data_IF_152245465769
#
_entry.id   IF_152245465769
#
_cell.length_a   1.000
_cell.length_b   1.000
_cell.length_c   1.000
_cell.angle_alpha   90.00
_cell.angle_beta   90.00
_cell.angle_gamma   90.00
#
_symmetry.space_group_name_H-M   'P 1'
#
loop_
_entity.id
_entity.type
_entity.pdbx_description
1 polymer ?
#
# COMPACT_ATOMS: atom_id res chain seq x y z
N UNK A 1 -62.77 12.12 30.03
CA UNK A 1 -62.47 10.49 29.84
C UNK A 1 -61.59 10.70 29.05
N UNK A 2 -60.09 10.12 29.49
CA UNK A 2 -58.92 9.82 28.93
C UNK A 2 -58.79 8.63 27.81
N UNK A 3 -58.50 8.67 26.70
CA UNK A 3 -57.76 7.40 25.84
C UNK A 3 -56.70 7.60 24.92
N UNK A 4 -55.68 7.80 25.56
CA UNK A 4 -54.55 7.96 24.98
C UNK A 4 -54.20 7.06 24.34
N UNK A 5 -53.54 7.13 22.86
CA UNK A 5 -53.28 6.05 21.90
C UNK A 5 -51.84 6.32 21.64
N UNK A 6 -51.19 5.46 21.91
CA UNK A 6 -49.62 5.01 22.06
C UNK A 6 -48.39 5.49 20.59
N UNK A 7 -47.59 6.53 20.56
CA UNK A 7 -46.82 6.71 19.18
C UNK A 7 -46.59 4.95 19.12
N UNK A 8 -47.10 4.27 18.30
CA UNK A 8 -46.25 2.92 17.67
C UNK A 8 -44.47 3.53 16.78
N UNK A 9 -43.60 3.15 18.01
CA UNK A 9 -42.44 3.35 17.37
C UNK A 9 -42.23 2.26 16.45
N UNK A 10 -41.91 2.60 15.20
CA UNK A 10 -41.58 1.86 14.00
C UNK A 10 -40.42 0.78 14.41
N UNK A 11 -40.56 -0.29 14.50
CA UNK A 11 -39.50 -1.19 14.28
C UNK A 11 -38.81 -1.26 12.96
N UNK A 12 -37.87 -0.56 12.63
CA UNK A 12 -37.76 -1.19 11.78
C UNK A 12 -36.27 -2.41 11.61
N UNK A 13 -36.52 -3.22 11.10
CA UNK A 13 -35.91 -4.40 11.21
C UNK A 13 -34.13 -3.73 11.11
N UNK A 14 -33.57 -3.67 12.46
CA UNK A 14 -31.80 -3.77 12.20
C UNK A 14 -31.40 -4.59 11.46
N UNK A 15 -31.08 -3.91 10.27
CA UNK A 15 -30.21 -4.78 9.02
C UNK A 15 -28.81 -5.35 9.63
N UNK A 16 -28.61 -5.95 10.23
CA UNK A 16 -27.33 -6.80 10.32
C UNK A 16 -27.28 -7.15 9.35
N UNK A 17 -26.46 -6.63 8.15
CA UNK A 17 -25.71 -6.67 7.07
C UNK A 17 -24.43 -6.69 7.36
N UNK A 18 -23.82 -8.47 7.89
CA UNK A 18 -22.03 -8.57 8.13
C UNK A 18 -21.41 -7.33 7.70
N UNK A 19 -20.63 -6.38 8.80
CA UNK A 19 -19.05 -6.22 8.51
C UNK A 19 -18.43 -6.87 7.96
N UNK A 20 -18.57 -7.89 6.30
CA UNK A 20 -17.67 -7.88 5.39
C UNK A 20 -16.49 -7.12 5.34
N UNK A 21 -15.30 -8.26 6.10
CA UNK A 21 -14.18 -7.52 6.70
C UNK A 21 -13.48 -7.34 4.73
N UNK A 22 -13.84 -5.79 4.32
CA UNK A 22 -12.80 -5.66 3.22
C UNK A 22 -11.40 -5.95 3.73
N UNK A 23 -11.15 -7.03 3.73
CA UNK A 23 -9.38 -7.56 3.87
C UNK A 23 -8.78 -6.59 2.32
N UNK A 24 -8.61 -5.33 2.76
CA UNK A 24 -7.70 -4.97 1.93
C UNK A 24 -7.09 -5.55 1.02
N UNK A 25 -7.53 -5.64 -0.21
CA UNK A 25 -6.74 -6.41 -1.17
C UNK A 25 -5.29 -6.31 -1.48
N UNK A 26 -4.32 -6.93 -0.85
CA UNK A 26 -3.06 -6.48 -0.71
C UNK A 26 -2.75 -6.16 -2.13
N UNK A 27 -2.47 -4.94 -2.32
CA UNK A 27 -2.01 -3.89 -3.78
C UNK A 27 -0.85 -5.20 -3.82
N UNK A 28 -1.04 -5.26 -5.44
CA UNK A 28 0.21 -6.88 -5.38
C UNK A 28 1.73 -5.57 -5.55
N UNK A 29 2.54 -6.04 -4.92
CA UNK A 29 3.38 -5.37 -4.82
C UNK A 29 4.15 -4.74 -5.51
N UNK A 30 4.12 -3.00 -5.45
CA UNK A 30 4.72 -2.09 -6.37
C UNK A 30 5.92 -2.32 -7.32
N UNK A 31 6.59 -3.04 -7.23
CA UNK A 31 7.82 -3.83 -8.23
C UNK A 31 7.96 -5.11 -8.51
N UNK A 32 6.47 -6.22 -9.33
CA UNK A 32 6.63 -7.43 -9.47
C UNK A 32 8.14 -7.74 -10.09
N UNK A 33 8.66 -7.35 -10.43
CA UNK A 33 9.75 -7.26 -11.59
C UNK A 33 10.75 -7.00 -11.36
N UNK A 34 11.43 -6.74 -9.91
CA UNK A 34 12.79 -5.95 -9.92
C UNK A 34 14.29 -7.00 -9.67
N UNK A 35 14.49 -6.69 -10.69
CA UNK A 35 15.28 -7.64 -11.08
C UNK A 35 17.16 -7.29 -10.46
N UNK A 36 16.87 -5.80 -9.73
CA UNK A 36 18.23 -5.60 -9.46
C UNK A 36 17.99 -4.99 -8.33
N UNK A 37 18.87 -5.07 -6.96
CA UNK A 37 18.51 -4.31 -5.66
C UNK A 37 19.45 -4.58 -4.98
N UNK A 38 20.54 -3.36 -4.40
CA UNK A 38 21.70 -3.43 -3.66
C UNK A 38 21.22 -2.06 -3.11
N UNK A 39 21.81 -2.23 -1.31
CA UNK A 39 21.68 -1.45 0.00
C UNK A 39 23.10 -1.00 0.10
N UNK A 40 23.52 0.31 -0.32
CA UNK A 40 25.11 0.81 0.08
C UNK A 40 25.09 1.54 1.03
N UNK A 41 26.41 1.82 1.94
CA UNK A 41 26.61 1.97 3.20
C UNK A 41 26.89 3.61 2.85
N UNK A 42 26.99 3.95 1.68
CA UNK A 42 26.82 5.85 1.05
C UNK A 42 26.85 6.44 0.09
N UNK A 43 26.18 7.73 0.50
CA UNK A 43 25.95 8.34 -0.83
C UNK A 43 23.81 8.85 -0.33
N UNK A 44 23.60 10.02 -0.29
CA UNK A 44 22.52 10.29 -0.30
C UNK A 44 21.68 10.55 -1.55
N UNK A 45 20.56 11.93 -1.38
CA UNK A 45 19.56 11.78 -2.69
C UNK A 45 20.08 12.41 -3.61
N UNK A 46 21.26 12.54 -3.95
CA UNK A 46 21.96 13.13 -4.97
C UNK A 46 22.94 11.75 -5.58
N UNK A 47 22.76 10.97 -5.05
CA UNK A 47 24.14 9.48 -5.16
C UNK A 47 24.81 9.80 -6.65
N UNK A 48 24.37 10.28 -7.74
CA UNK A 48 25.27 10.20 -9.03
C UNK A 48 26.29 11.58 -8.85
N UNK A 49 25.86 12.07 -7.91
CA UNK A 49 27.18 13.80 -7.61
C UNK A 49 27.94 13.05 -6.45
N UNK A 50 27.11 12.72 -5.33
CA UNK A 50 27.81 12.55 -3.93
C UNK A 50 29.32 11.57 -4.15
N UNK A 51 28.49 10.73 -4.78
CA UNK A 51 29.31 9.15 -5.10
C UNK A 51 29.09 8.70 -6.48
N UNK A 52 29.79 9.44 -7.34
CA UNK A 52 29.64 8.94 -9.19
C UNK A 52 30.13 7.70 -9.40
N UNK A 53 31.31 7.46 -8.85
CA UNK A 53 32.09 5.98 -9.08
C UNK A 53 31.31 4.67 -8.64
N UNK A 54 30.57 5.26 -7.20
CA UNK A 54 29.82 4.36 -6.93
C UNK A 54 28.46 3.83 -7.69
N UNK A 55 27.68 5.28 -8.11
CA UNK A 55 26.85 4.95 -8.94
C UNK A 55 26.65 4.20 -10.33
N UNK A 56 27.77 4.76 -10.96
CA UNK A 56 28.55 3.94 -11.92
C UNK A 56 28.35 2.74 -12.19
N UNK A 57 28.80 2.50 -10.88
CA UNK A 57 28.98 0.92 -10.56
C UNK A 57 27.94 0.19 -10.65
N UNK A 58 26.77 0.59 -8.98
CA UNK A 58 25.61 -0.28 -9.48
C UNK A 58 24.80 -0.26 -10.41
N UNK A 59 25.10 1.11 -11.34
CA UNK A 59 24.38 0.83 -12.72
C UNK A 59 24.95 -0.15 -13.99
N UNK A 60 26.10 -0.41 -14.04
CA UNK A 60 27.08 -1.83 -14.75
C UNK A 60 26.30 -3.15 -14.21
N UNK A 61 26.60 -3.05 -12.92
CA UNK A 61 25.72 -4.41 -12.19
C UNK A 61 24.43 -4.62 -12.60
N UNK A 62 23.71 -3.51 -12.22
CA UNK A 62 21.99 -3.88 -12.25
C UNK A 62 21.82 -4.15 -14.11
N UNK A 63 22.59 -3.55 -14.74
CA UNK A 63 22.12 -3.92 -16.47
C UNK A 63 23.09 -5.16 -16.79
N UNK A 64 23.96 -5.79 -16.31
CA UNK A 64 24.88 -6.60 -16.84
C UNK A 64 24.45 -7.94 -17.17
N UNK A 65 22.74 -8.45 -16.60
CA UNK A 65 22.25 -9.80 -16.97
C UNK A 65 21.28 -9.09 -18.14
N UNK A 66 21.09 -8.40 -18.70
CA UNK A 66 20.37 -7.67 -19.79
C UNK A 66 21.70 -7.74 -20.99
N UNK A 67 23.02 -7.73 -21.34
CA UNK A 67 23.90 -7.70 -22.13
C UNK A 67 24.12 -8.97 -22.46
#
# INVERSE_FOLDING_TARGET
MERERPRGRLRTPRQSAARGEDRGELHPASAPNLVYFNEVDKGGHFAAWEEPELFASEIRAAFSSLR
#
